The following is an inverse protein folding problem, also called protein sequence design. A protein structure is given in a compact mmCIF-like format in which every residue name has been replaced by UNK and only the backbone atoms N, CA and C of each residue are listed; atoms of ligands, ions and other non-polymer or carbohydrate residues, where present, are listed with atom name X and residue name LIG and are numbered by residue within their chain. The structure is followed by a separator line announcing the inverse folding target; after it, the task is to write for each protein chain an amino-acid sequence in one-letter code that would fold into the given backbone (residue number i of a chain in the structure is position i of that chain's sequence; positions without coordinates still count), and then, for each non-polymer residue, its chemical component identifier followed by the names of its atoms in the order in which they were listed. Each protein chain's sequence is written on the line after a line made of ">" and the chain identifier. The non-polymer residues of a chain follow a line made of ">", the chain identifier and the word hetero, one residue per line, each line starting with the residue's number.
data_IF_554218534526
#
_entry.id   IF_554218534526
#
_cell.length_a   1.000
_cell.length_b   1.000
_cell.length_c   1.000
_cell.angle_alpha   90.00
_cell.angle_beta   90.00
_cell.angle_gamma   90.00
#
_symmetry.space_group_name_H-M   'P 1'
#
loop_
_entity.id
_entity.type
_entity.pdbx_description
1 polymer ?
#
# COMPACT_ATOMS: atom_id res chain seq x y z
N UNK A 1 -29.29 -6.95 -3.41
CA UNK A 1 -28.54 -6.62 -2.68
C UNK A 1 -27.10 -7.09 -3.66
N UNK A 2 -26.57 -6.24 -4.38
CA UNK A 2 -25.29 -6.72 -4.86
C UNK A 2 -24.13 -6.73 -3.80
N UNK A 3 -23.68 -8.27 -3.40
CA UNK A 3 -22.45 -8.21 -2.67
C UNK A 3 -21.54 -7.69 -3.23
N UNK A 4 -21.21 -6.75 -2.78
CA UNK A 4 -19.73 -5.36 -2.88
C UNK A 4 -18.55 -6.72 -2.69
N UNK A 5 -17.95 -7.23 -3.64
CA UNK A 5 -16.67 -8.53 -3.55
C UNK A 5 -15.94 -7.23 -2.63
N UNK A 6 -15.89 -7.20 -1.62
CA UNK A 6 -14.89 -6.39 -0.81
C UNK A 6 -13.48 -6.67 -0.74
N UNK A 7 -13.03 -6.10 -2.19
CA UNK A 7 -11.85 -6.57 -2.80
C UNK A 7 -10.60 -6.11 -2.23
N UNK A 8 -10.96 -4.80 -1.47
CA UNK A 8 -10.14 -4.63 -0.60
C UNK A 8 -10.50 -4.38 0.89
N UNK A 9 -9.58 -4.83 1.97
CA UNK A 9 -9.85 -4.75 3.30
C UNK A 9 -9.18 -3.61 4.05
N UNK A 10 -9.78 -2.73 4.95
CA UNK A 10 -9.35 -1.92 5.76
C UNK A 10 -8.11 -2.53 6.62
N UNK A 11 -6.89 -1.06 6.81
CA UNK A 11 -6.54 -2.31 7.50
C UNK A 11 -6.76 -1.90 9.11
N UNK A 12 -7.64 -1.51 10.01
CA UNK A 12 -7.79 -1.39 11.27
C UNK A 12 -8.84 -3.01 11.41
N UNK A 13 -9.48 -3.61 9.99
CA UNK A 13 -10.12 -4.44 10.14
C UNK A 13 -9.21 -6.03 9.35
N UNK A 14 -7.67 -5.88 9.79
CA UNK A 14 -7.21 -7.16 9.17
C UNK A 14 -6.39 -7.40 10.12
N UNK A 15 -5.52 -9.18 10.05
CA UNK A 15 -4.90 -9.57 11.03
C UNK A 15 -3.88 -9.23 10.16
N UNK A 16 -3.44 -8.76 8.39
CA UNK A 16 -2.53 -9.01 7.82
C UNK A 16 -1.33 -7.97 7.29
N UNK A 17 -2.61 -6.77 7.19
CA UNK A 17 -1.55 -5.16 7.31
C UNK A 17 -2.18 -4.49 7.75
N UNK A 18 -1.96 -3.43 8.18
CA UNK A 18 -2.06 -2.18 8.90
C UNK A 18 -2.54 -1.05 8.12
N UNK A 19 -2.44 -1.42 6.90
CA UNK A 19 -2.74 -0.58 5.28
C UNK A 19 -3.97 -1.19 4.75
N UNK A 20 -4.93 -0.58 4.28
CA UNK A 20 -6.18 -1.02 3.43
C UNK A 20 -5.65 -1.44 2.20
N UNK A 21 -5.85 -2.82 1.86
CA UNK A 21 -4.88 -4.13 1.01
C UNK A 21 -6.23 -4.68 0.58
N UNK A 22 -5.37 -5.00 -0.91
CA UNK A 22 -6.25 -6.34 -1.59
C UNK A 22 -6.47 -7.44 -1.05
N UNK A 23 -7.58 -7.95 -0.81
CA UNK A 23 -8.18 -9.27 0.22
C UNK A 23 -7.09 -10.23 -0.15
N UNK A 24 -6.99 -11.18 0.72
CA UNK A 24 -5.69 -12.27 0.59
C UNK A 24 -4.34 -11.90 0.10
N UNK A 25 -4.12 -10.94 0.62
CA UNK A 25 -2.62 -10.32 -0.15
C UNK A 25 -1.97 -9.45 0.30
N UNK A 26 -0.86 -9.09 0.99
CA UNK A 26 0.18 -7.86 1.41
C UNK A 26 0.13 -6.71 0.64
N UNK A 27 -1.03 -6.63 -0.68
CA UNK A 27 -0.42 -5.46 -1.24
C UNK A 27 -1.64 -4.24 -0.95
N UNK A 28 -0.89 -3.20 -0.65
CA UNK A 28 -1.51 -1.92 -0.26
C UNK A 28 -2.32 -1.18 -1.54
N UNK A 29 -3.49 -0.63 -1.16
CA UNK A 29 -4.20 0.31 -1.93
C UNK A 29 -3.16 1.29 -2.38
N UNK A 30 -2.33 2.03 -1.37
CA UNK A 30 -1.80 2.95 -1.95
C UNK A 30 -0.28 2.31 -2.95
N UNK A 31 0.24 1.50 -2.77
CA UNK A 31 1.33 0.72 -3.21
C UNK A 31 0.71 0.39 -4.52
N UNK A 32 -0.41 0.33 -4.86
CA UNK A 32 -1.19 0.17 -6.75
C UNK A 32 -1.36 1.67 -7.23
N UNK A 33 -1.64 2.42 -6.58
CA UNK A 33 -1.71 3.93 -6.71
C UNK A 33 -0.55 4.33 -7.28
N UNK A 34 0.58 4.16 -6.39
CA UNK A 34 1.91 4.84 -6.63
C UNK A 34 2.25 3.90 -7.75
N UNK A 35 2.04 2.97 -8.12
CA UNK A 35 2.90 2.52 -9.50
C UNK A 35 2.22 2.53 -11.14
N UNK A 36 0.71 2.47 -10.45
CA UNK A 36 -0.36 2.82 -11.88
C UNK A 36 -0.18 4.57 -12.15
N UNK A 37 -0.67 5.11 -11.18
CA UNK A 37 -0.87 6.87 -11.24
C UNK A 37 0.70 7.86 -11.14
N UNK A 38 1.37 7.51 -10.20
CA UNK A 38 2.76 7.95 -10.14
C UNK A 38 3.75 7.65 -11.11
N UNK A 39 3.78 5.93 -11.19
CA UNK A 39 5.16 5.69 -12.08
C UNK A 39 3.96 5.35 -13.38
N UNK A 40 3.28 5.46 -13.55
CA UNK A 40 2.50 5.33 -14.95
C UNK A 40 3.14 3.91 -15.60
N UNK A 41 2.77 2.78 -14.63
CA UNK A 41 2.20 1.71 -15.29
C UNK A 41 0.73 0.93 -15.49
N UNK A 42 1.07 0.54 -16.30
CA UNK A 42 -0.25 -0.04 -17.07
C UNK A 42 -1.43 -1.11 -15.88
N UNK A 43 -2.11 -0.91 -15.84
CA UNK A 43 -3.08 -2.12 -14.86
C UNK A 43 -2.69 -3.29 -14.78
N UNK A 44 -2.64 -3.78 -16.24
CA UNK A 44 -2.33 -4.97 -16.60
C UNK A 44 -0.75 -5.42 -16.02
N UNK A 45 0.48 -4.35 -16.52
CA UNK A 45 1.58 -5.13 -15.79
C UNK A 45 1.50 -5.13 -14.33
N UNK A 46 0.82 -4.18 -13.79
CA UNK A 46 0.61 -4.50 -12.45
C UNK A 46 -0.53 -5.83 -11.78
N UNK A 47 -1.02 -6.08 -12.58
CA UNK A 47 -1.64 -7.12 -12.11
C UNK A 47 -0.99 -8.60 -12.56
N UNK A 48 -0.29 -8.97 -13.34
CA UNK A 48 0.68 -9.82 -13.67
C UNK A 48 1.86 -9.75 -12.96
N UNK A 49 2.31 -8.32 -12.54
CA UNK A 49 3.38 -9.02 -11.62
C UNK A 49 3.01 -9.40 -9.69
N UNK A 50 1.94 -9.07 -9.45
CA UNK A 50 1.61 -9.49 -8.14
C UNK A 50 0.49 -10.50 -8.33
N UNK A 51 0.08 -11.33 -9.47
CA UNK A 51 -0.72 -12.53 -9.25
C UNK A 51 -2.17 -11.55 -8.93
N UNK A 52 -2.63 -10.95 -9.37
CA UNK A 52 -3.76 -10.13 -9.09
C UNK A 52 -4.49 -10.25 -10.77
N UNK A 53 -5.77 -9.83 -10.84
CA UNK A 53 -6.36 -9.75 -11.42
C UNK A 53 -6.66 -8.23 -11.96
N UNK A 54 -6.71 -7.52 -13.10
CA UNK A 54 -7.22 -6.56 -13.44
C UNK A 54 -8.06 -5.54 -12.31
N UNK A 55 -9.27 -6.13 -12.76
CA UNK A 55 -10.51 -5.95 -11.86
C UNK A 55 -9.86 -5.61 -10.36
N UNK A 56 -9.34 -5.90 -9.74
CA UNK A 56 -8.44 -6.17 -8.05
C UNK A 56 -7.37 -4.99 -8.27
N UNK A 57 -7.10 -4.24 -9.26
CA UNK A 57 -6.22 -3.11 -9.17
C UNK A 57 -6.92 -1.72 -9.68
N UNK A 58 -8.21 -2.25 -10.85
CA UNK A 58 -9.09 -1.04 -10.46
C UNK A 58 -10.01 -0.91 -9.61
N UNK A 59 -10.65 -1.81 -8.59
CA UNK A 59 -11.10 -1.88 -7.78
C UNK A 59 -9.93 -1.44 -6.45
N UNK A 60 -8.92 -1.50 -6.45
CA UNK A 60 -8.08 -0.90 -5.30
C UNK A 60 -7.79 1.04 -5.63
N UNK A 61 -7.73 0.98 -6.87
CA UNK A 61 -7.62 2.38 -7.48
C UNK A 61 -8.81 3.34 -7.31
N UNK A 62 -9.96 2.67 -7.49
CA UNK A 62 -11.88 3.29 -6.83
C UNK A 62 -11.45 3.70 -5.51
N UNK A 63 -11.27 2.26 -4.61
CA UNK A 63 -11.02 2.45 -2.88
C UNK A 63 -10.16 3.82 -2.97
N UNK A 64 -9.39 3.84 -3.49
CA UNK A 64 -7.52 4.94 -2.70
C UNK A 64 -8.66 6.34 -3.70
N UNK A 65 -9.55 6.69 -4.17
CA UNK A 65 -9.96 7.83 -4.85
C UNK A 65 -11.36 8.17 -4.18
N UNK A 66 -12.03 6.70 -3.66
CA UNK A 66 -13.00 6.84 -2.75
C UNK A 66 -12.98 7.24 -0.74
N UNK A 67 -11.76 7.33 -0.89
CA UNK A 67 -11.17 7.21 0.72
C UNK A 67 -10.26 7.86 0.93
N UNK A 68 -9.75 9.80 0.25
CA UNK A 68 -9.18 10.39 0.58
C UNK A 68 -8.53 10.47 2.12
N UNK A 69 -9.72 10.42 3.11
CA UNK A 69 -9.30 10.71 4.03
C UNK A 69 -8.55 9.49 4.86
N UNK A 70 -8.66 8.12 4.60
CA UNK A 70 -8.67 7.20 4.90
C UNK A 70 -6.99 7.16 4.47
N UNK A 71 -5.95 7.37 3.05
CA UNK A 71 -4.89 7.46 2.14
C UNK A 71 -4.63 8.90 2.49
N UNK A 72 -4.85 9.54 3.37
CA UNK A 72 -4.05 11.14 4.03
C UNK A 72 -3.04 10.07 5.44
N UNK A 73 -4.59 9.87 6.03
CA UNK A 73 -3.91 9.07 7.60
C UNK A 73 -2.60 8.18 7.33
N UNK A 74 -2.81 7.29 6.18
CA UNK A 74 -1.54 6.06 5.64
C UNK A 74 -0.62 6.92 5.50
N UNK A 75 -0.95 7.90 4.50
CA UNK A 75 0.90 8.70 4.66
C UNK A 75 1.10 9.27 5.92
N UNK A 76 0.44 9.60 5.98
CA UNK A 76 1.04 10.80 7.40
C UNK A 76 1.56 9.61 8.33
N UNK A 77 0.99 8.36 8.66
CA UNK A 77 1.55 7.41 9.76
C UNK A 77 2.50 7.27 9.39
N UNK A 78 3.15 6.85 7.81
CA UNK A 78 4.30 6.14 6.78
C UNK A 78 5.00 7.29 7.28
N UNK A 79 4.66 8.57 7.01
CA UNK A 79 6.13 9.45 7.14
C UNK A 79 6.00 9.35 7.97
N UNK A 80 5.19 9.45 9.88
CA UNK A 80 5.72 9.53 10.93
C UNK A 80 6.82 8.12 11.23
N UNK A 81 6.24 6.70 10.47
CA UNK A 81 6.90 5.71 10.97
C UNK A 81 8.78 6.08 10.65
N UNK A 82 8.80 6.61 8.87
CA UNK A 82 10.07 6.86 8.57
C UNK A 82 10.95 7.83 8.93
N UNK A 83 10.47 9.15 9.24
CA UNK A 83 10.91 9.88 10.31
C UNK A 83 11.18 9.34 11.69
N UNK A 84 10.55 8.89 12.31
CA UNK A 84 11.00 7.86 13.40
C UNK A 84 12.25 6.88 13.35
N UNK A 85 12.57 6.22 12.02
CA UNK A 85 13.64 5.16 11.81
C UNK A 85 14.89 5.79 11.37
N UNK A 86 14.03 6.98 10.81
CA UNK A 86 15.92 7.61 10.15
C UNK A 86 16.27 8.28 11.54
N UNK A 87 16.09 9.10 12.90
CA UNK A 87 16.14 9.32 13.51
C UNK A 87 16.43 8.47 14.60
N UNK A 88 16.18 7.40 14.79
CA UNK A 88 16.79 6.04 15.46
C UNK A 88 18.46 5.42 15.18
N UNK A 89 19.39 5.76 15.65
CA UNK A 89 20.69 5.11 15.21
C UNK A 89 20.91 3.24 15.49
N UNK A 90 19.71 2.74 16.29
CA UNK A 90 19.86 1.53 15.67
C UNK A 90 18.54 0.80 14.63
N UNK A 91 18.08 1.65 14.00
CA UNK A 91 17.58 0.96 13.08
C UNK A 91 18.49 1.55 11.43
N UNK A 92 18.72 0.61 11.21
CA UNK A 92 19.36 0.80 9.51
C UNK A 92 18.11 0.94 8.76
N UNK A 93 18.58 2.50 8.39
CA UNK A 93 17.68 2.72 6.92
C UNK A 93 17.98 3.23 5.63
N UNK A 94 19.61 3.04 5.58
CA UNK A 94 20.16 2.73 4.47
C UNK A 94 21.74 2.29 4.42
N UNK A 95 22.53 1.78 3.34
CA UNK A 95 23.69 1.98 2.93
C UNK A 95 24.87 2.32 4.01
N UNK A 96 24.36 3.45 4.32
CA UNK A 96 25.34 4.49 5.05
C UNK A 96 25.17 3.52 6.48
N UNK A 97 24.47 3.65 7.23
CA UNK A 97 24.14 3.31 8.32
C UNK A 97 24.46 1.50 8.87
N UNK A 98 25.07 0.74 7.74
CA UNK A 98 26.32 -0.61 7.69
C UNK A 98 27.35 -0.05 8.57
N UNK A 99 27.43 -0.48 10.00
CA UNK A 99 28.69 -0.45 10.45
C UNK A 99 29.70 -1.24 9.63
N UNK A 100 30.93 -1.05 8.51
CA UNK A 100 31.68 -1.76 8.23
C UNK A 100 32.29 -3.27 8.97
N UNK A 101 31.87 -3.91 9.25
CA UNK A 101 32.29 -5.26 10.49
C UNK A 101 33.21 -6.68 9.39
#
# INVERSE_FOLDING_TARGET
>A
MSRQMNTVVSGDESDVHDEPHVRDRRITVRHIHALVEERGLDAQTVADRFDLTAAKVYHALAYYHDHPEEMRTVEERRRELHDAAANDPNVVTGPEDLSDA
#
